data_IF_325124083876
#
_entry.id   IF_325124083876
#
_cell.length_a   1.000
_cell.length_b   1.000
_cell.length_c   1.000
_cell.angle_alpha   90.00
_cell.angle_beta   90.00
_cell.angle_gamma   90.00
#
_symmetry.space_group_name_H-M   'P 1'
#
loop_
_entity.id
_entity.type
_entity.pdbx_description
1 polymer ?
#
# COMPACT_ATOMS: atom_id res chain seq x y z
N UNK A 1 -9.45 26.29 16.96
CA UNK A 1 -8.18 25.35 17.23
C UNK A 1 -7.51 25.75 15.49
N UNK A 2 -6.42 26.03 16.27
CA UNK A 2 -5.73 25.93 14.85
C UNK A 2 -4.91 24.94 14.57
N UNK A 3 -4.37 24.53 13.16
CA UNK A 3 -3.52 23.43 12.32
C UNK A 3 -3.05 22.78 13.13
N UNK A 4 -1.89 23.71 14.49
CA UNK A 4 -1.38 23.41 15.09
C UNK A 4 -2.03 21.77 16.29
N UNK A 5 -2.86 22.05 16.54
CA UNK A 5 -3.66 21.07 17.61
C UNK A 5 -3.63 19.81 17.14
N UNK A 6 -3.93 19.47 16.25
CA UNK A 6 -4.00 18.12 15.33
C UNK A 6 -2.43 17.59 15.62
N UNK A 7 -1.68 17.92 15.50
CA UNK A 7 -0.35 17.58 15.28
C UNK A 7 0.13 17.34 17.00
N UNK A 8 -0.32 17.90 17.51
CA UNK A 8 0.00 17.91 19.11
C UNK A 8 -0.57 16.58 19.80
N UNK A 9 -1.60 15.90 19.21
CA UNK A 9 -1.79 14.18 19.76
C UNK A 9 -1.12 13.26 18.75
N UNK A 10 -0.32 12.72 19.42
CA UNK A 10 0.79 11.99 18.76
C UNK A 10 -0.31 10.53 18.52
N UNK A 11 -0.20 10.04 17.32
CA UNK A 11 -0.96 8.74 17.34
C UNK A 11 -0.42 7.27 18.42
N UNK A 12 -1.46 6.96 18.72
CA UNK A 12 -0.69 6.01 19.87
C UNK A 12 -0.26 4.68 18.90
N UNK A 13 1.37 4.95 18.56
CA UNK A 13 2.01 3.88 17.82
C UNK A 13 3.40 4.76 17.95
N UNK A 14 4.01 3.73 17.56
CA UNK A 14 5.54 4.23 17.07
C UNK A 14 5.98 5.84 16.93
N UNK A 15 6.94 6.34 17.25
CA UNK A 15 7.48 7.96 17.04
C UNK A 15 7.69 7.96 15.71
N UNK A 16 7.14 9.47 15.27
CA UNK A 16 7.23 9.75 13.88
C UNK A 16 9.15 9.69 13.76
N UNK A 17 9.26 9.90 12.76
CA UNK A 17 10.92 10.08 12.39
C UNK A 17 11.05 11.45 11.26
N UNK A 18 11.95 12.10 11.77
CA UNK A 18 12.19 13.41 10.81
C UNK A 18 13.57 13.30 10.33
N UNK A 19 13.72 14.16 9.25
CA UNK A 19 15.01 14.14 8.44
C UNK A 19 14.84 13.50 7.20
N UNK A 20 13.71 13.05 6.48
CA UNK A 20 13.44 12.19 5.39
C UNK A 20 13.00 13.53 4.28
N UNK A 21 13.23 12.92 3.14
CA UNK A 21 12.67 13.33 1.79
C UNK A 21 11.31 11.68 1.21
N UNK A 22 10.15 12.49 0.54
CA UNK A 22 9.31 11.56 0.56
C UNK A 22 8.96 11.99 -0.95
N UNK A 23 8.62 11.17 -2.36
CA UNK A 23 8.03 11.63 -3.31
C UNK A 23 7.27 10.93 -3.56
N UNK A 24 5.80 11.28 -4.08
CA UNK A 24 4.83 10.11 -4.91
C UNK A 24 4.79 9.97 -5.92
N UNK A 25 5.32 8.88 -6.68
CA UNK A 25 4.97 8.16 -7.92
C UNK A 25 4.24 7.41 -8.14
N UNK A 26 3.25 8.54 -9.31
CA UNK A 26 1.93 8.28 -9.45
C UNK A 26 1.66 7.04 -10.88
N UNK A 27 1.53 5.72 -10.95
CA UNK A 27 1.71 4.77 -11.78
C UNK A 27 2.70 4.08 -12.18
N UNK A 28 2.68 3.01 -12.90
CA UNK A 28 4.00 2.31 -13.39
C UNK A 28 4.88 2.90 -13.50
N UNK A 29 4.63 4.12 -14.68
CA UNK A 29 5.37 4.69 -15.61
C UNK A 29 6.29 6.22 -14.80
N UNK A 30 5.97 6.42 -13.57
CA UNK A 30 6.76 6.67 -12.92
C UNK A 30 7.94 6.00 -11.89
N UNK A 31 6.89 5.65 -11.36
CA UNK A 31 7.56 4.21 -10.15
C UNK A 31 8.91 3.37 -10.66
N UNK A 32 8.53 2.52 -11.86
CA UNK A 32 9.87 1.90 -12.42
C UNK A 32 11.07 2.47 -12.84
N UNK A 33 10.61 3.47 -13.79
CA UNK A 33 12.18 4.02 -14.18
C UNK A 33 13.16 4.00 -12.63
N UNK A 34 12.48 4.86 -11.39
CA UNK A 34 12.94 5.12 -10.48
C UNK A 34 13.31 3.90 -9.94
N UNK A 35 13.14 2.62 -9.89
CA UNK A 35 12.78 1.60 -8.97
C UNK A 35 14.05 1.16 -9.95
N UNK A 36 14.22 0.87 -10.75
CA UNK A 36 15.01 0.31 -11.68
C UNK A 36 16.29 1.09 -11.57
N UNK A 37 16.35 2.00 -11.46
CA UNK A 37 17.37 3.26 -11.50
C UNK A 37 18.21 2.89 -10.01
N UNK A 38 17.10 2.83 -9.48
CA UNK A 38 17.67 2.70 -7.13
C UNK A 38 18.37 1.20 -7.59
N UNK A 39 17.95 0.11 -8.58
CA UNK A 39 18.61 -1.38 -8.34
C UNK A 39 19.82 -1.20 -8.79
N UNK A 40 19.74 -0.36 -10.13
CA UNK A 40 20.97 -0.11 -11.19
C UNK A 40 22.13 0.51 -10.12
N UNK A 41 22.10 1.93 -9.27
CA UNK A 41 22.86 2.13 -8.35
C UNK A 41 23.28 1.84 -7.07
N UNK A 42 22.46 0.56 -6.64
CA UNK A 42 22.83 -0.54 -5.52
C UNK A 42 24.26 -0.61 -5.32
N UNK A 43 24.92 -0.65 -4.58
CA UNK A 43 26.43 -0.76 -4.11
C UNK A 43 26.42 -2.36 -2.93
N UNK A 44 25.86 -1.93 -1.83
CA UNK A 44 25.79 -3.02 -0.90
C UNK A 44 24.57 -3.89 -0.91
N UNK A 45 23.40 -3.78 -0.69
CA UNK A 45 22.42 -4.53 -0.68
C UNK A 45 21.06 -4.02 -1.34
N UNK A 46 20.14 -5.22 -1.83
CA UNK A 46 18.57 -4.68 -2.30
C UNK A 46 17.70 -5.97 -1.46
N UNK A 47 16.96 -5.72 -0.53
CA UNK A 47 16.01 -6.06 0.48
C UNK A 47 14.45 -5.76 -1.23
N UNK A 48 14.04 -7.24 -1.65
CA UNK A 48 12.80 -6.86 -2.15
C UNK A 48 11.41 -7.56 -1.42
N UNK A 49 10.64 -7.55 -1.57
CA UNK A 49 9.11 -7.84 -1.28
C UNK A 49 8.41 -7.42 -1.65
N UNK A 50 7.65 -8.57 -2.54
CA UNK A 50 6.84 -8.14 -3.32
C UNK A 50 5.91 -9.37 -3.69
N UNK A 51 4.46 -8.89 -3.61
CA UNK A 51 2.84 -9.36 -3.51
C UNK A 51 2.72 -9.77 -4.85
N UNK A 52 2.96 -9.34 -5.92
CA UNK A 52 2.73 -10.35 -7.53
C UNK A 52 3.90 -9.38 -8.18
N UNK A 53 4.97 -10.64 -8.55
CA UNK A 53 5.96 -10.60 -9.06
C UNK A 53 5.41 -11.42 -10.72
N UNK A 54 5.41 -10.59 -11.54
CA UNK A 54 5.25 -11.28 -12.82
C UNK A 54 6.57 -11.67 -13.62
N UNK A 55 6.47 -12.50 -15.06
CA UNK A 55 7.21 -12.80 -15.87
C UNK A 55 6.99 -12.49 -17.26
N UNK A 56 6.42 -10.87 -16.94
CA UNK A 56 5.90 -10.10 -18.36
C UNK A 56 6.74 -9.27 -18.09
N UNK A 57 6.54 -8.38 -19.37
CA UNK A 57 8.01 -7.84 -19.64
C UNK A 57 9.00 -6.37 -18.87
N UNK A 58 7.82 -6.29 -18.05
CA UNK A 58 8.23 -5.77 -16.84
C UNK A 58 9.02 -6.24 -15.54
N UNK A 59 8.90 -7.71 -15.69
CA UNK A 59 8.55 -8.63 -14.72
C UNK A 59 10.32 -9.06 -14.89
N UNK A 60 10.88 -9.39 -16.47
CA UNK A 60 11.81 -9.85 -16.97
C UNK A 60 12.84 -8.26 -16.77
N UNK A 61 12.62 -7.03 -17.10
CA UNK A 61 13.43 -6.27 -16.62
C UNK A 61 13.91 -6.22 -15.33
N UNK A 62 13.04 -6.04 -14.41
CA UNK A 62 13.11 -5.97 -13.05
C UNK A 62 14.37 -7.28 -12.62
N UNK A 63 13.86 -8.51 -13.23
CA UNK A 63 15.10 -9.61 -13.18
C UNK A 63 16.24 -9.66 -13.52
N UNK A 64 16.51 -9.15 -15.03
CA UNK A 64 17.52 -8.54 -15.41
C UNK A 64 18.10 -7.67 -14.34
N UNK A 65 18.11 -6.34 -14.06
CA UNK A 65 18.39 -5.50 -12.97
C UNK A 65 18.88 -6.50 -11.67
N UNK A 66 17.74 -7.10 -10.91
CA UNK A 66 18.44 -7.57 -9.69
C UNK A 66 19.48 -8.39 -10.06
N UNK A 67 19.56 -9.39 -11.26
CA UNK A 67 20.74 -10.55 -11.49
C UNK A 67 21.70 -9.85 -11.58
N UNK A 68 21.30 -8.24 -12.56
CA UNK A 68 23.18 -7.65 -12.63
C UNK A 68 23.72 -7.61 -11.35
N UNK A 69 22.81 -6.87 -10.39
CA UNK A 69 23.25 -6.07 -9.06
C UNK A 69 24.38 -7.76 -8.42
N UNK A 70 23.34 -8.69 -8.29
CA UNK A 70 23.88 -9.82 -7.65
C UNK A 70 25.54 -10.04 -8.45
N UNK A 71 25.14 -10.45 -9.96
CA UNK A 71 26.65 -10.27 -10.46
C UNK A 71 27.58 -9.24 -9.94
N UNK A 72 27.62 -8.40 -9.87
CA UNK A 72 28.34 -6.98 -8.67
C UNK A 72 28.59 -7.53 -7.67
N UNK A 73 27.94 -8.61 -7.19
CA UNK A 73 28.50 -8.45 -5.66
C UNK A 73 27.52 -7.89 -4.50
N UNK A 74 26.50 -7.07 -4.78
CA UNK A 74 25.13 -6.61 -4.15
C UNK A 74 24.53 -8.03 -3.66
N UNK A 75 24.33 -7.74 -2.38
CA UNK A 75 23.70 -8.49 -1.97
C UNK A 75 21.65 -8.73 -1.94
N UNK A 76 21.70 -9.04 -2.96
CA UNK A 76 20.02 -9.24 -3.10
C UNK A 76 19.41 -10.07 -2.60
N UNK A 77 18.24 -9.93 -1.58
CA UNK A 77 17.40 -11.00 -0.92
C UNK A 77 15.89 -10.63 -1.73
N UNK A 78 15.29 -11.53 -1.98
CA UNK A 78 13.87 -11.27 -2.26
C UNK A 78 13.32 -12.39 -2.02
N UNK A 79 11.30 -11.77 -1.63
CA UNK A 79 10.18 -12.50 -1.12
C UNK A 79 9.32 -12.26 -2.28
N UNK A 80 8.76 -13.14 -2.80
CA UNK A 80 7.52 -13.25 -3.42
C UNK A 80 6.85 -13.75 -3.11
N UNK A 81 5.13 -13.65 -3.18
CA UNK A 81 3.86 -13.74 -2.73
C UNK A 81 3.48 -15.34 -3.60
N UNK A 82 3.34 -16.59 -3.02
CA UNK A 82 2.76 -17.57 -3.92
C UNK A 82 1.55 -17.54 -4.80
N UNK A 83 0.49 -16.51 -4.02
CA UNK A 83 -0.57 -16.39 -4.85
C UNK A 83 -0.48 -15.14 -5.60
N UNK A 84 0.16 -14.15 -5.26
CA UNK A 84 0.81 -12.82 -6.09
C UNK A 84 1.12 -13.57 -7.25
N UNK A 85 1.67 -13.96 -7.57
CA UNK A 85 3.36 -14.29 -7.96
C UNK A 85 2.31 -15.46 -8.96
N UNK A 86 1.22 -16.08 -9.25
CA UNK A 86 0.61 -17.55 -9.82
C UNK A 86 1.07 -16.76 -10.89
N UNK A 87 1.54 -18.08 -11.59
CA UNK A 87 1.63 -17.78 -13.71
C UNK A 87 3.31 -17.27 -13.77
N UNK A 88 4.06 -16.98 -12.34
CA UNK A 88 5.63 -16.20 -12.43
C UNK A 88 5.83 -17.42 -13.23
N UNK A 89 7.21 -17.26 -14.23
CA UNK A 89 8.06 -18.21 -14.42
C UNK A 89 9.02 -18.68 -13.01
N UNK A 90 9.14 -19.65 -12.69
CA UNK A 90 10.28 -20.45 -11.55
C UNK A 90 11.85 -20.05 -12.14
N UNK A 91 11.50 -20.37 -13.73
CA UNK A 91 12.92 -20.21 -14.33
C UNK A 91 13.48 -18.80 -14.22
N UNK A 92 12.96 -18.07 -14.54
CA UNK A 92 13.36 -16.41 -14.19
C UNK A 92 13.72 -16.26 -12.44
N UNK A 93 13.23 -17.05 -11.66
CA UNK A 93 13.56 -17.08 -9.94
C UNK A 93 15.04 -17.67 -10.48
N UNK A 94 14.58 -18.84 -10.54
CA UNK A 94 16.00 -19.89 -10.69
C UNK A 94 17.43 -19.18 -11.22
N UNK A 95 17.16 -18.19 -12.31
CA UNK A 95 18.13 -17.44 -13.21
C UNK A 95 18.80 -16.76 -12.11
N UNK A 96 17.57 -15.72 -11.25
CA UNK A 96 18.09 -14.44 -10.07
C UNK A 96 19.11 -15.65 -8.94
N UNK A 97 18.25 -17.10 -8.67
CA UNK A 97 19.47 -17.80 -7.51
C UNK A 97 20.75 -18.14 -8.77
N UNK A 98 21.03 -18.30 -9.32
CA UNK A 98 22.43 -18.58 -10.27
C UNK A 98 23.28 -17.49 -10.58
N UNK A 99 22.46 -16.08 -10.24
CA UNK A 99 23.07 -15.27 -10.66
C UNK A 99 24.15 -14.01 -9.06
N UNK A 100 23.15 -15.48 -7.84
CA UNK A 100 24.05 -15.34 -6.77
C UNK A 100 22.93 -14.75 -5.96
N UNK A 101 21.69 -14.53 -6.03
CA UNK A 101 20.16 -13.61 -5.24
C UNK A 101 19.79 -14.59 -4.28
N UNK A 102 19.48 -14.60 -3.30
CA UNK A 102 18.79 -14.99 -2.56
C UNK A 102 16.86 -14.53 -2.46
N UNK A 103 16.40 -15.89 -3.07
CA UNK A 103 15.14 -15.94 -3.40
C UNK A 103 14.00 -16.91 -2.53
N UNK A 104 12.76 -16.45 -1.85
CA UNK A 104 12.16 -16.61 -1.29
C UNK A 104 10.67 -16.98 -1.96
N UNK A 105 10.02 -18.05 -1.97
CA UNK A 105 8.81 -17.71 -2.24
C UNK A 105 7.98 -17.69 -0.64
N UNK A 106 6.86 -17.04 -0.46
CA UNK A 106 5.93 -17.12 1.36
C UNK A 106 4.79 -18.16 0.60
N UNK A 107 4.48 -18.42 1.93
CA UNK A 107 3.61 -19.74 2.16
C UNK A 107 2.69 -20.39 0.55
N UNK A 108 3.70 -21.01 -0.12
CA UNK A 108 3.71 -22.04 -1.37
C UNK A 108 2.59 -22.51 -1.20
N UNK A 109 1.67 -22.62 -2.44
CA UNK A 109 0.28 -23.03 -2.93
C UNK A 109 0.77 -24.67 -3.00
N UNK A 110 1.47 -24.99 -3.61
CA UNK A 110 1.85 -26.41 -4.23
C UNK A 110 1.99 -27.53 -2.57
N UNK A 111 1.15 -28.49 -2.76
CA UNK A 111 1.66 -29.55 -1.90
C UNK A 111 2.78 -29.94 -1.67
N UNK A 112 3.70 -30.55 -2.77
CA UNK A 112 5.03 -30.92 -2.35
C UNK A 112 5.94 -30.21 -2.60
N UNK A 113 5.77 -28.82 -2.24
CA UNK A 113 6.98 -27.99 -1.46
C UNK A 113 7.00 -28.02 -0.06
N UNK A 114 8.03 -27.66 0.02
CA UNK A 114 8.91 -28.12 1.93
C UNK A 114 8.21 -27.08 2.77
N UNK A 115 8.01 -26.27 2.45
CA UNK A 115 7.26 -24.97 3.03
C UNK A 115 5.56 -24.84 3.26
N UNK A 116 4.61 -25.96 2.22
CA UNK A 116 3.64 -25.73 2.15
C UNK A 116 3.01 -25.90 3.15
N UNK A 117 1.99 -25.31 4.12
CA UNK A 117 0.59 -25.69 4.63
C UNK A 117 -0.52 -25.19 4.68
N UNK A 118 -1.54 -25.88 4.95
CA UNK A 118 -3.06 -25.85 4.98
C UNK A 118 -3.30 -24.75 5.52
N UNK A 119 -3.05 -24.33 6.80
CA UNK A 119 -3.37 -23.70 7.27
C UNK A 119 -2.72 -21.84 7.09
N UNK A 120 -2.30 -22.36 5.65
CA UNK A 120 -1.38 -20.59 5.76
C UNK A 120 -1.65 -20.29 4.30
N UNK A 121 -2.70 -20.92 3.66
CA UNK A 121 -3.11 -20.50 2.38
C UNK A 121 -3.33 -19.47 2.56
N UNK A 122 -4.48 -19.21 3.32
CA UNK A 122 -5.26 -17.82 2.93
C UNK A 122 -4.58 -16.68 3.87
N UNK A 123 -2.92 -16.90 4.14
CA UNK A 123 -2.05 -15.50 5.08
C UNK A 123 -1.74 -15.54 3.71
N UNK A 124 -1.43 -14.00 3.26
CA UNK A 124 -0.35 -13.52 2.31
C UNK A 124 -0.05 -12.60 2.59
N UNK A 125 1.48 -12.61 1.91
CA UNK A 125 2.24 -11.06 2.36
C UNK A 125 1.81 -9.98 0.56
N UNK A 126 1.12 -8.91 1.34
CA UNK A 126 0.46 -7.87 0.63
C UNK A 126 1.42 -6.81 0.52
N UNK A 127 2.11 -7.07 1.33
CA UNK A 127 3.59 -5.74 1.23
C UNK A 127 4.35 -5.56 0.08
N UNK A 128 4.79 -4.57 -0.75
CA UNK A 128 5.87 -4.41 -2.11
C UNK A 128 6.29 -3.32 -1.38
N UNK A 129 7.64 -3.63 -0.89
CA UNK A 129 8.82 -2.94 -0.22
C UNK A 129 9.97 -3.56 -1.14
N UNK A 130 10.78 -2.30 -1.49
CA UNK A 130 12.06 -2.51 -1.96
C UNK A 130 13.22 -0.79 -1.55
N UNK A 131 14.20 -1.99 -1.13
CA UNK A 131 15.04 -1.08 0.03
C UNK A 131 16.30 -1.00 -0.70
N UNK A 132 17.11 -0.19 -1.00
CA UNK A 132 18.63 0.07 -1.65
C UNK A 132 19.38 0.65 -0.81
N UNK A 133 20.30 -0.29 -0.48
CA UNK A 133 21.71 -0.02 0.45
C UNK A 133 21.05 0.69 2.14
N UNK A 134 20.00 0.37 2.21
CA UNK A 134 19.38 0.77 3.69
C UNK A 134 19.41 2.39 3.59
N UNK A 135 19.27 3.18 2.25
CA UNK A 135 19.30 4.89 2.43
C UNK A 135 18.05 4.94 1.38
N UNK A 136 17.55 4.31 0.48
CA UNK A 136 16.48 4.44 0.01
C UNK A 136 15.50 3.45 -0.10
N UNK A 137 14.12 3.75 0.13
CA UNK A 137 13.14 2.36 -0.08
C UNK A 137 12.11 3.05 -0.76
N UNK A 138 11.35 2.29 -1.41
CA UNK A 138 10.02 1.99 -2.24
C UNK A 138 9.11 1.48 -1.09
N UNK A 139 7.64 1.78 -1.62
CA UNK A 139 6.28 1.29 -1.32
C UNK A 139 5.38 2.06 -1.28
N UNK A 140 4.09 1.04 -1.67
CA UNK A 140 2.84 1.21 -2.20
C UNK A 140 1.84 0.50 -2.86
N UNK A 141 1.43 0.67 -3.26
CA UNK A 141 0.15 -0.69 -4.03
C UNK A 141 0.90 -1.26 -5.45
N UNK A 142 1.60 -0.67 -6.26
CA UNK A 142 2.17 -0.63 -7.59
C UNK A 142 2.94 -2.28 -7.44
N UNK A 143 2.65 -3.45 -7.92
CA UNK A 143 3.39 -4.55 -8.18
C UNK A 143 4.60 -4.54 -9.09
N UNK A 144 5.31 -5.46 -9.42
CA UNK A 144 6.19 -5.73 -10.43
C UNK A 144 5.03 -6.81 -11.86
N UNK A 145 4.57 -5.83 -12.60
CA UNK A 145 3.69 -6.68 -13.69
C UNK A 145 3.36 -5.81 -14.85
N UNK A 146 3.12 -5.88 -15.79
CA UNK A 146 2.54 -4.72 -17.16
C UNK A 146 1.29 -4.17 -16.84
N UNK A 147 0.86 -4.69 -16.04
CA UNK A 147 -0.86 -3.76 -15.55
C UNK A 147 -0.44 -2.60 -15.46
N UNK A 148 0.31 -1.82 -14.95
CA UNK A 148 0.49 -0.59 -14.38
C UNK A 148 1.31 0.01 -15.37
N UNK A 149 1.87 -0.59 -16.26
CA UNK A 149 1.89 0.53 -17.80
C UNK A 149 1.10 0.97 -17.95
N UNK A 150 1.18 2.69 -18.83
CA UNK A 150 0.59 2.29 -20.07
C UNK A 150 0.34 1.93 -20.82
N UNK A 151 -1.20 1.89 -21.92
CA UNK A 151 -1.74 1.36 -22.69
C UNK A 151 -0.62 1.38 -23.93
N UNK A 152 0.39 2.19 -24.55
CA UNK A 152 0.90 2.47 -25.28
C UNK A 152 2.27 1.81 -25.05
N UNK A 153 2.20 1.53 -24.08
CA UNK A 153 3.59 0.58 -23.36
C UNK A 153 3.21 -0.66 -23.22
N UNK A 154 2.05 -1.16 -23.64
CA UNK A 154 1.47 -2.54 -23.61
C UNK A 154 0.98 -2.78 -22.24
N UNK A 155 0.51 -1.72 -21.59
CA UNK A 155 0.32 -2.24 -19.98
C UNK A 155 -1.42 -2.04 -20.18
N UNK A 156 -1.88 -2.25 -19.03
CA UNK A 156 -3.30 -1.84 -18.72
C UNK A 156 -3.65 -0.51 -18.41
N UNK A 157 -2.80 0.32 -18.04
CA UNK A 157 -2.78 1.89 -17.60
C UNK A 157 -3.68 1.52 -15.78
N UNK A 158 -3.02 0.40 -15.02
CA UNK A 158 -3.80 0.60 -13.86
C UNK A 158 -3.30 1.90 -12.89
N UNK A 159 -4.15 2.57 -12.41
CA UNK A 159 -3.85 3.75 -11.26
C UNK A 159 -3.56 3.26 -10.00
N UNK A 160 -2.62 3.45 -9.72
CA UNK A 160 -2.20 3.53 -8.83
C UNK A 160 -0.59 4.17 -8.02
N UNK A 161 -0.85 4.05 -6.58
CA UNK A 161 0.68 5.06 -5.67
C UNK A 161 1.43 4.47 -5.46
N UNK A 162 3.36 5.06 -5.45
CA UNK A 162 4.10 4.16 -4.77
C UNK A 162 4.72 5.54 -4.72
N UNK A 163 5.52 5.18 -2.94
CA UNK A 163 6.16 6.28 -2.60
C UNK A 163 7.52 6.00 -2.20
N UNK A 164 8.39 6.84 -2.35
CA UNK A 164 10.26 6.82 -2.44
C UNK A 164 10.34 7.60 -1.61
N UNK A 165 11.30 7.19 -0.78
CA UNK A 165 11.69 7.31 0.37
C UNK A 165 13.61 7.37 0.64
N UNK A 166 13.71 8.57 1.53
CA UNK A 166 15.11 8.89 1.62
C UNK A 166 15.29 8.97 3.00
N UNK A 167 16.34 8.93 4.04
CA UNK A 167 16.61 9.02 5.07
C UNK A 167 16.39 7.78 6.13
N UNK A 168 16.30 8.43 7.63
CA UNK A 168 16.13 7.73 8.54
C UNK A 168 15.04 6.39 8.73
N UNK A 169 13.43 6.99 7.82
CA UNK A 169 12.53 5.93 8.32
C UNK A 169 12.66 4.96 7.13
N UNK A 170 13.71 4.99 6.18
CA UNK A 170 13.74 3.53 5.69
C UNK A 170 14.43 2.31 6.14
N UNK A 171 14.78 2.37 7.60
CA UNK A 171 15.11 1.24 8.39
C UNK A 171 14.00 0.89 8.55
N UNK A 172 12.57 1.65 8.87
CA UNK A 172 11.20 1.13 9.40
C UNK A 172 10.55 -0.03 7.95
N UNK A 173 11.54 -0.05 6.48
CA UNK A 173 10.78 -0.70 5.45
C UNK A 173 11.64 -1.90 5.34
N UNK A 174 12.99 -1.44 6.47
CA UNK A 174 13.87 -2.51 6.72
C UNK A 174 13.73 -3.92 7.06
N UNK A 175 13.40 -3.32 8.66
CA UNK A 175 12.69 -4.28 9.69
C UNK A 175 11.17 -4.94 9.46
N UNK A 176 10.49 -3.82 8.56
CA UNK A 176 9.49 -5.20 8.01
C UNK A 176 10.21 -6.28 6.86
N UNK A 177 11.28 -6.24 6.54
CA UNK A 177 11.61 -7.26 5.22
C UNK A 177 12.04 -8.19 6.07
N UNK A 178 13.35 -7.94 7.29
CA UNK A 178 13.84 -8.32 8.18
C UNK A 178 13.38 -9.63 9.18
N UNK A 179 12.22 -9.10 9.33
CA UNK A 179 11.08 -9.66 10.57
C UNK A 179 10.34 -11.39 9.61
N UNK A 180 10.04 -10.99 8.41
CA UNK A 180 9.67 -11.72 7.50
C UNK A 180 10.37 -12.82 7.15
N UNK A 181 12.00 -12.53 6.75
CA UNK A 181 13.15 -13.03 5.99
C UNK A 181 13.59 -14.27 7.63
N UNK A 182 13.57 -13.49 8.73
CA UNK A 182 14.27 -14.10 9.67
C UNK A 182 13.10 -15.11 10.38
N UNK A 183 12.07 -15.05 9.72
CA UNK A 183 10.95 -16.00 9.99
C UNK A 183 11.07 -17.18 8.94
N UNK A 184 11.10 -16.86 7.79
CA UNK A 184 11.12 -17.86 6.58
C UNK A 184 12.21 -18.13 6.63
N UNK A 185 13.89 -18.29 6.93
CA UNK A 185 14.78 -18.56 6.86
C UNK A 185 15.81 -19.50 8.19
N UNK A 186 15.16 -18.50 9.03
CA UNK A 186 15.55 -19.05 10.56
C UNK A 186 16.91 -18.57 11.03
N UNK A 187 17.21 -17.80 10.30
CA UNK A 187 18.47 -16.50 10.41
C UNK A 187 18.29 -15.06 10.23
N UNK A 188 18.98 -14.41 11.21
CA UNK A 188 18.94 -12.94 10.64
C UNK A 188 19.41 -12.54 9.54
N UNK A 189 18.75 -11.69 8.76
CA UNK A 189 19.18 -10.41 8.30
C UNK A 189 20.33 -9.60 8.20
N UNK A 190 21.59 -10.02 7.78
CA UNK A 190 22.70 -8.59 8.29
C UNK A 190 22.06 -7.28 7.34
N UNK A 191 21.68 -6.04 8.07
CA UNK A 191 21.60 -5.11 7.93
C UNK A 191 22.74 -4.07 7.62
N UNK A 192 22.62 -3.29 6.67
CA UNK A 192 23.74 -2.25 6.51
C UNK A 192 23.99 -1.20 7.69
N UNK A 193 25.21 -1.09 8.00
CA UNK A 193 25.52 -0.53 9.42
C UNK A 193 24.99 1.14 9.69
N UNK A 194 24.50 1.73 8.36
CA UNK A 194 23.62 2.92 8.27
C UNK A 194 22.20 2.69 8.93
N UNK A 195 21.54 1.26 9.23
CA UNK A 195 20.30 1.31 9.69
C UNK A 195 20.71 0.54 10.46
N UNK A 196 21.55 0.47 11.52
CA UNK A 196 21.76 0.27 12.87
C UNK A 196 21.58 1.62 14.17
N UNK A 197 21.53 3.02 13.56
CA UNK A 197 22.05 4.31 13.99
C UNK A 197 20.61 4.47 14.15
N UNK A 198 20.46 4.85 15.76
CA UNK A 198 18.89 4.76 16.30
C UNK A 198 18.47 5.87 15.72
N UNK A 199 17.19 6.26 15.42
CA UNK A 199 16.62 7.52 14.47
C UNK A 199 16.61 8.38 15.22
N UNK A 200 16.67 9.72 14.90
CA UNK A 200 16.22 10.84 15.59
C UNK A 200 14.97 11.15 15.73
N UNK A 201 14.43 10.91 16.82
CA UNK A 201 12.97 10.97 17.32
C UNK A 201 12.59 12.27 17.77
N UNK A 202 11.24 12.50 16.95
CA UNK A 202 10.96 14.28 17.15
C UNK A 202 10.37 14.44 18.54
N UNK A 203 11.93 15.55 19.21
CA UNK A 203 11.77 16.31 19.97
C UNK A 203 11.09 17.34 19.99
N UNK A 204 11.08 17.65 18.71
CA UNK A 204 11.15 19.25 18.56
C UNK A 204 10.55 19.80 17.08
N UNK A 205 10.24 20.92 16.75
CA UNK A 205 9.11 21.13 15.88
C UNK A 205 10.02 22.17 14.72
N UNK A 206 11.36 21.74 14.81
CA UNK A 206 12.45 22.38 14.04
C UNK A 206 13.22 22.56 12.74
N UNK A 207 12.24 21.10 12.03
CA UNK A 207 12.86 21.16 10.88
C UNK A 207 11.98 21.00 9.99
N UNK A 208 11.80 21.37 8.81
CA UNK A 208 11.19 21.80 7.57
C UNK A 208 10.74 20.21 6.61
N UNK A 209 11.19 19.31 7.38
CA UNK A 209 11.21 18.22 6.57
C UNK A 209 10.06 17.25 7.19
N UNK A 210 9.79 16.23 6.33
CA UNK A 210 8.46 15.42 6.56
C UNK A 210 8.15 14.35 7.85
N UNK A 211 7.76 14.05 8.58
CA UNK A 211 7.81 13.41 9.61
C UNK A 211 7.04 11.98 9.12
N UNK A 212 8.11 11.38 8.82
CA UNK A 212 7.38 9.80 8.62
C UNK A 212 7.13 8.79 9.98
N UNK A 213 6.59 7.78 9.67
CA UNK A 213 5.98 6.19 10.25
C UNK A 213 5.73 5.77 8.68
N UNK A 214 6.78 4.47 9.27
CA UNK A 214 6.23 3.04 8.95
C UNK A 214 5.52 2.14 9.34
N UNK A 215 4.63 1.96 9.03
CA UNK A 215 3.14 1.18 9.85
C UNK A 215 2.83 -0.17 9.26
N UNK A 216 3.85 -1.29 9.63
CA UNK A 216 4.23 -2.53 9.12
C UNK A 216 2.94 -3.24 9.97
N UNK A 217 2.35 -4.17 9.42
CA UNK A 217 1.15 -5.02 9.85
C UNK A 217 1.97 -6.07 10.04
N UNK A 218 1.98 -7.08 10.65
CA UNK A 218 2.39 -8.47 11.04
C UNK A 218 1.45 -9.36 11.67
N UNK A 219 1.62 -10.92 11.82
CA UNK A 219 0.53 -11.69 12.36
C UNK A 219 0.62 -11.92 14.11
N UNK A 220 1.50 -11.03 14.14
CA UNK A 220 1.67 -10.74 15.68
C UNK A 220 1.53 -9.50 16.72
N UNK A 221 2.57 -8.51 16.57
CA UNK A 221 2.38 -7.60 17.19
C UNK A 221 1.87 -6.61 17.04
N UNK A 222 2.42 -5.92 15.42
CA UNK A 222 1.49 -5.03 14.96
C UNK A 222 -0.09 -4.76 13.97
N UNK A 223 -0.94 -5.70 14.39
CA UNK A 223 -1.82 -5.73 14.04
C UNK A 223 -3.20 -5.02 14.14
N UNK A 224 -3.53 -4.11 13.10
CA UNK A 224 -4.03 -2.99 13.17
C UNK A 224 -3.53 -1.56 13.09
N UNK A 225 -2.26 -1.44 12.98
CA UNK A 225 -1.54 -0.45 13.69
C UNK A 225 -2.05 0.59 12.62
N UNK A 226 -2.14 0.03 11.45
CA UNK A 226 -2.68 0.99 9.84
C UNK A 226 -4.03 1.24 10.29
N UNK A 227 -5.04 0.49 10.70
CA UNK A 227 -5.94 0.72 11.17
C UNK A 227 -6.20 1.62 11.90
N UNK A 228 -5.58 1.63 13.05
CA UNK A 228 -5.88 2.75 14.13
C UNK A 228 -5.38 3.68 13.72
N UNK A 229 -4.55 4.49 12.96
CA UNK A 229 -3.45 5.33 12.11
C UNK A 229 -4.73 6.16 11.14
N UNK A 230 -5.59 5.48 10.70
CA UNK A 230 -6.41 5.94 9.92
C UNK A 230 -7.54 6.13 10.74
N UNK A 231 -7.97 5.60 11.89
CA UNK A 231 -8.96 5.80 13.04
C UNK A 231 -8.52 6.94 13.54
N UNK A 232 -7.47 7.13 14.00
CA UNK A 232 -6.94 8.45 14.79
C UNK A 232 -7.16 9.55 14.25
N UNK A 233 -7.14 9.70 12.88
CA UNK A 233 -6.84 11.20 11.83
C UNK A 233 -8.53 11.30 11.16
N UNK A 234 -8.94 10.29 10.58
CA UNK A 234 -10.31 10.22 10.74
C UNK A 234 -11.23 11.10 11.71
N UNK A 235 -10.97 10.21 12.71
CA UNK A 235 -12.14 11.00 14.18
C UNK A 235 -12.13 12.52 14.35
N UNK A 236 -10.57 12.91 13.56
CA UNK A 236 -10.45 14.09 14.63
C UNK A 236 -10.44 15.34 12.98
N UNK A 237 -10.67 14.78 12.47
CA UNK A 237 -10.61 15.64 11.14
C UNK A 237 -11.57 16.70 10.93
N UNK A 238 -11.18 18.28 10.51
CA UNK A 238 -12.18 19.53 10.64
C UNK A 238 -12.39 19.76 9.31
N UNK A 239 -11.33 19.46 8.65
CA UNK A 239 -11.68 20.23 6.79
C UNK A 239 -12.34 19.25 6.22
N UNK A 240 -11.54 18.39 5.54
CA UNK A 240 -11.28 17.27 4.76
C UNK A 240 -10.58 16.03 4.60
N UNK A 241 -11.55 14.96 4.52
CA UNK A 241 -10.60 13.86 3.93
C UNK A 241 -10.82 13.74 2.33
N UNK A 242 -10.30 13.15 2.13
CA UNK A 242 -10.06 12.39 0.40
C UNK A 242 -8.94 10.89 0.69
N UNK A 243 -9.73 10.07 0.39
CA UNK A 243 -9.04 8.60 0.15
C UNK A 243 -9.53 8.27 -1.10
N UNK A 244 -8.42 7.26 -1.71
CA UNK A 244 -8.61 6.39 -2.78
C UNK A 244 -8.34 4.56 -1.92
N UNK A 245 -9.23 3.75 -2.32
CA UNK A 245 -9.05 2.49 -1.93
C UNK A 245 -9.53 1.38 -2.81
N UNK A 246 -8.99 0.83 -3.44
CA UNK A 246 -9.07 -0.32 -4.10
C UNK A 246 -10.50 -1.06 -3.98
N UNK A 247 -10.08 -1.45 -2.42
CA UNK A 247 -11.47 -2.94 -2.09
C UNK A 247 -11.94 -1.86 -0.75
N UNK A 248 -12.85 -1.19 -0.85
CA UNK A 248 -13.54 -0.71 0.00
C UNK A 248 -14.57 -0.97 0.30
N UNK A 249 -14.50 -2.05 1.49
CA UNK A 249 -14.99 -2.96 2.50
C UNK A 249 -14.76 -2.31 4.01
N UNK A 250 -15.13 -1.25 4.39
CA UNK A 250 -14.71 -1.28 5.61
C UNK A 250 -15.16 -1.74 6.90
N UNK A 251 -14.27 -1.60 8.38
CA UNK A 251 -15.34 -2.13 9.14
C UNK A 251 -16.05 -0.95 9.77
N UNK A 252 -17.60 -1.44 10.71
CA UNK A 252 -18.11 -0.44 11.45
C UNK A 252 -17.71 0.83 12.03
N UNK A 253 -16.18 0.30 12.60
CA UNK A 253 -15.28 1.95 13.31
C UNK A 253 -15.45 2.45 11.65
N UNK A 254 -14.64 2.29 10.94
CA UNK A 254 -14.29 3.42 9.92
C UNK A 254 -15.35 3.94 9.15
N UNK A 255 -16.63 2.80 8.91
CA UNK A 255 -17.96 3.99 8.58
C UNK A 255 -18.47 4.65 9.38
N UNK A 256 -18.45 4.22 10.62
CA UNK A 256 -18.62 5.51 11.76
C UNK A 256 -18.04 6.81 11.80
N UNK A 257 -16.69 6.72 11.67
CA UNK A 257 -15.81 7.69 11.78
C UNK A 257 -16.01 8.60 10.77
N UNK A 258 -16.12 8.13 9.49
CA UNK A 258 -16.29 8.41 8.17
C UNK A 258 -17.96 9.33 8.21
N UNK A 259 -18.96 8.27 8.52
CA UNK A 259 -19.88 9.22 8.61
C UNK A 259 -20.28 10.14 9.96
N UNK A 260 -19.85 10.51 11.14
CA UNK A 260 -19.70 11.04 11.48
C UNK A 260 -18.62 12.47 11.12
N UNK A 261 -17.86 12.49 10.67
CA UNK A 261 -17.00 13.41 10.13
C UNK A 261 -17.63 14.12 8.65
N UNK A 262 -18.31 13.56 8.56
CA UNK A 262 -19.34 14.03 7.22
C UNK A 262 -20.35 15.10 7.90
N UNK A 263 -21.30 14.15 9.21
CA UNK A 263 -21.97 15.48 9.40
C UNK A 263 -21.61 16.15 10.26
N UNK A 264 -20.22 16.33 10.40
CA UNK A 264 -19.82 17.53 11.15
C UNK A 264 -19.40 18.83 10.17
N UNK A 265 -19.93 18.43 8.88
CA UNK A 265 -19.69 19.77 8.13
C UNK A 265 -18.21 18.97 7.32
N UNK A 266 -17.00 18.13 7.38
CA UNK A 266 -15.89 17.62 7.25
C UNK A 266 -16.53 17.09 5.49
N UNK A 267 -15.37 17.74 4.34
CA UNK A 267 -15.60 17.35 3.11
C UNK A 267 -14.96 16.20 3.07
N UNK A 268 -16.11 15.01 2.66
CA UNK A 268 -15.28 13.86 2.86
C UNK A 268 -15.62 13.18 1.41
N UNK A 269 -14.12 12.67 0.66
CA UNK A 269 -14.44 12.44 -0.62
C UNK A 269 -13.82 10.84 -1.12
N UNK A 270 -14.33 10.34 -1.51
CA UNK A 270 -13.36 8.49 -1.35
C UNK A 270 -13.93 8.33 -2.87
N UNK A 271 -12.55 7.63 -3.24
CA UNK A 271 -12.63 7.34 -4.82
C UNK A 271 -12.25 5.48 -4.57
N UNK A 272 -13.38 5.01 -5.44
CA UNK A 272 -13.01 3.60 -5.65
C UNK A 272 -13.69 3.00 -7.11
N UNK A 273 -12.95 1.40 -7.54
CA UNK A 273 -12.68 1.00 -8.77
C UNK A 273 -14.22 1.25 -9.25
N UNK A 274 -14.73 1.84 -10.45
CA UNK A 274 -16.10 1.66 -11.23
C UNK A 274 -16.00 0.20 -11.82
N UNK A 275 -14.56 0.00 -12.02
CA UNK A 275 -14.02 -1.83 -12.49
C UNK A 275 -13.14 -2.06 -11.41
N UNK A 276 -13.23 -3.47 -11.52
CA UNK A 276 -12.30 -4.18 -10.23
C UNK A 276 -11.68 -5.61 -10.78
N UNK A 277 -10.42 -5.71 -10.55
CA UNK A 277 -9.47 -7.10 -10.71
C UNK A 277 -10.73 -8.30 -10.14
N UNK A 278 -11.48 -7.83 -8.83
CA UNK A 278 -11.90 -9.07 -8.33
C UNK A 278 -13.66 -8.20 -7.62
N UNK A 279 -14.55 -8.54 -8.88
CA UNK A 279 -16.02 -8.13 -8.83
C UNK A 279 -16.87 -8.49 -7.41
N UNK A 280 -16.96 -9.45 -7.06
CA UNK A 280 -17.13 -9.76 -6.11
C UNK A 280 -16.61 -8.62 -4.49
N UNK A 281 -15.52 -8.19 -4.64
CA UNK A 281 -15.62 -6.83 -3.49
C UNK A 281 -15.89 -6.08 -3.97
N UNK A 282 -16.39 -5.28 -5.32
CA UNK A 282 -16.87 -4.44 -5.76
C UNK A 282 -18.44 -4.47 -5.50
N UNK A 283 -19.18 -5.84 -5.63
CA UNK A 283 -20.16 -5.34 -5.19
C UNK A 283 -20.53 -5.59 -3.61
N UNK A 284 -19.36 -6.28 -2.73
CA UNK A 284 -19.61 -6.12 -1.49
C UNK A 284 -19.36 -4.44 -1.24
N UNK A 285 -18.10 -3.24 -1.56
CA UNK A 285 -18.56 -2.30 -1.73
C UNK A 285 -19.46 -1.49 -1.58
N UNK A 286 -20.22 -1.99 -2.73
CA UNK A 286 -21.69 -0.99 -2.96
C UNK A 286 -22.92 -1.15 -1.46
N UNK A 287 -22.41 -2.23 -1.17
CA UNK A 287 -22.99 -2.43 0.00
C UNK A 287 -23.37 -1.63 1.13
N UNK A 288 -22.33 -1.12 1.49
CA UNK A 288 -22.36 0.10 2.16
C UNK A 288 -22.35 1.62 2.22
N UNK A 289 -22.41 1.94 0.97
CA UNK A 289 -22.41 3.06 0.00
C UNK A 289 -23.42 4.02 0.50
N UNK A 290 -24.76 3.40 0.68
CA UNK A 290 -25.74 4.13 0.82
C UNK A 290 -25.68 4.85 2.57
N UNK A 291 -25.16 4.19 3.46
CA UNK A 291 -24.81 4.69 4.20
C UNK A 291 -24.24 6.30 4.93
N UNK A 292 -23.21 5.71 4.08
CA UNK A 292 -22.13 6.83 3.55
C UNK A 292 -22.84 8.02 3.09
N UNK A 293 -23.47 8.09 1.37
CA UNK A 293 -23.98 8.86 1.22
C UNK A 293 -25.25 9.80 1.78
N UNK A 294 -26.17 8.86 2.61
CA UNK A 294 -27.25 9.46 3.57
C UNK A 294 -26.33 10.35 4.55
N UNK A 295 -25.25 9.94 5.06
CA UNK A 295 -24.36 10.65 5.74
C UNK A 295 -23.32 12.14 5.66
N UNK A 296 -23.63 12.56 3.93
CA UNK A 296 -23.13 13.43 3.07
C UNK A 296 -21.43 13.33 2.87
N UNK A 297 -21.13 11.86 2.78
CA UNK A 297 -20.13 11.34 1.76
C UNK A 297 -19.67 11.40 0.46
N UNK A 298 -19.55 11.74 0.04
CA UNK A 298 -19.12 11.85 -1.66
C UNK A 298 -18.31 10.37 -2.57
N UNK A 299 -19.31 9.88 -2.74
CA UNK A 299 -18.49 8.76 -3.31
C UNK A 299 -17.94 8.61 -4.92
N UNK A 300 -16.73 8.36 -5.43
CA UNK A 300 -16.40 8.95 -6.52
C UNK A 300 -15.95 7.33 -7.49
N UNK A 301 -16.48 6.70 -8.59
CA UNK A 301 -16.03 5.58 -9.29
C UNK A 301 -15.18 5.92 -10.32
N UNK A 302 -14.10 5.74 -10.26
CA UNK A 302 -12.83 5.39 -11.21
C UNK A 302 -13.23 4.70 -12.59
N UNK A 303 -13.41 5.08 -13.67
CA UNK A 303 -13.90 4.20 -14.93
C UNK A 303 -12.75 3.71 -15.54
N UNK A 304 -12.34 5.06 -15.66
CA UNK A 304 -11.05 4.76 -16.77
C UNK A 304 -9.94 3.84 -17.06
N UNK A 305 -9.43 2.98 -16.18
CA UNK A 305 -9.00 1.45 -15.55
C UNK A 305 -9.60 1.25 -14.42
N UNK A 306 -8.47 0.21 -14.11
CA UNK A 306 -8.43 -0.62 -12.51
C UNK A 306 -8.09 0.56 -11.56
N UNK A 307 -8.47 0.94 -10.81
CA UNK A 307 -7.83 1.83 -9.57
C UNK A 307 -7.10 0.38 -8.87
N UNK A 308 -6.45 0.86 -8.22
CA UNK A 308 -5.35 -0.02 -7.17
C UNK A 308 -4.51 0.92 -6.34
N UNK A 309 -4.96 2.40 -5.56
CA UNK A 309 -4.20 3.53 -5.29
C UNK A 309 -5.31 2.73 -3.74
N UNK A 310 -4.04 3.00 -2.41
CA UNK A 310 -4.46 3.18 -1.38
C UNK A 310 -3.91 3.90 -0.45
N UNK A 311 -4.62 5.26 -0.57
CA UNK A 311 -4.17 6.32 -0.06
C UNK A 311 -4.88 7.10 0.86
N UNK A 312 -4.47 8.03 1.30
CA UNK A 312 -5.39 9.22 2.27
C UNK A 312 -4.87 10.35 2.17
N UNK A 313 -5.23 11.25 2.70
CA UNK A 313 -5.19 12.61 2.84
C UNK A 313 -6.20 13.10 4.06
N UNK A 314 -5.84 13.61 5.05
CA UNK A 314 -6.22 14.40 5.78
C UNK A 314 -6.00 15.76 6.44
N UNK A 315 -7.09 16.84 6.08
CA UNK A 315 -7.11 18.04 6.55
C UNK A 315 -5.66 19.24 5.92
N UNK A 316 -5.12 18.31 5.05
CA UNK A 316 -4.29 19.10 4.20
C UNK A 316 -2.90 18.88 4.62
N UNK A 317 -2.64 17.95 5.47
CA UNK A 317 -1.71 17.35 6.72
C UNK A 317 -0.71 15.92 6.57
N UNK A 318 -2.58 15.53 7.41
CA UNK A 318 -1.57 13.73 7.42
C UNK A 318 -1.80 12.95 6.04
N UNK A 319 -0.76 11.86 6.02
CA UNK A 319 -1.44 11.15 4.46
C UNK A 319 -0.66 9.94 4.79
N UNK A 320 -0.98 9.36 4.12
CA UNK A 320 -0.79 7.54 3.99
C UNK A 320 -0.86 6.98 2.18
N UNK A 321 0.13 6.32 2.45
CA UNK A 321 0.27 5.67 1.26
C UNK A 321 0.78 4.31 1.60
N UNK A 322 0.19 3.06 0.97
CA UNK A 322 0.74 2.02 1.24
C UNK A 322 0.08 0.78 0.32
N UNK A 323 -0.14 -0.47 1.52
CA UNK A 323 -0.66 -1.60 0.50
C UNK A 323 -2.17 -2.17 1.36
N UNK A 324 -2.52 -1.37 2.34
CA UNK A 324 -4.07 -1.59 3.27
C UNK A 324 -4.79 -1.28 2.47
N UNK A 325 -6.17 -2.73 2.06
CA UNK A 325 -7.28 -2.25 1.74
C UNK A 325 -7.48 -2.66 3.10
N UNK A 326 -9.34 -1.19 2.80
CA UNK A 326 -10.20 -1.44 3.57
C UNK A 326 -10.85 -2.65 3.52
N UNK A 327 -10.33 -4.13 3.72
CA UNK A 327 -10.91 -5.32 3.76
C UNK A 327 -10.66 -6.33 4.83
N UNK A 328 -11.29 -7.06 5.30
CA UNK A 328 -10.95 -8.00 6.31
C UNK A 328 -9.75 -8.93 5.82
N UNK A 329 -9.67 -9.17 4.90
CA UNK A 329 -7.89 -9.85 4.42
C UNK A 329 -7.11 -8.83 4.69
N UNK A 330 -6.87 -7.57 5.01
CA UNK A 330 -5.56 -6.97 5.22
C UNK A 330 -6.09 -6.08 6.55
N UNK A 331 -7.51 -6.35 6.85
CA UNK A 331 -7.39 -5.79 8.50
C UNK A 331 -6.56 -6.93 9.69
N UNK A 332 -6.84 -8.13 9.07
CA UNK A 332 -6.66 -9.44 9.83
C UNK A 332 -5.92 -10.34 9.51
N UNK A 333 -5.89 -10.74 8.30
CA UNK A 333 -4.88 -11.86 7.58
C UNK A 333 -3.14 -11.85 6.95
N UNK A 334 -3.57 -10.61 6.22
CA UNK A 334 -2.61 -10.17 4.96
C UNK A 334 -1.23 -9.77 6.37
N UNK A 335 -0.17 -9.59 5.67
CA UNK A 335 1.26 -8.50 5.95
C UNK A 335 0.69 -7.72 4.91
N UNK A 336 0.91 -6.56 5.76
CA UNK A 336 0.37 -5.13 4.84
C UNK A 336 1.65 -4.37 5.44
N UNK A 337 1.86 -3.16 4.46
CA UNK A 337 2.92 -1.52 5.01
C UNK A 337 2.12 -0.25 4.39
N UNK A 338 1.80 0.19 5.39
CA UNK A 338 1.83 2.01 4.85
C UNK A 338 2.81 2.54 5.44
N UNK A 339 2.55 4.09 5.10
CA UNK A 339 3.70 5.10 5.29
C UNK A 339 2.65 6.28 5.65
N UNK A 340 2.83 6.65 6.98
CA UNK A 340 1.77 7.69 7.41
C UNK A 340 2.91 8.88 7.38
N UNK A 341 2.35 9.83 6.87
CA UNK A 341 3.19 11.29 6.69
C UNK A 341 2.54 12.21 7.20
N UNK A 342 3.62 13.48 8.23
CA UNK A 342 3.22 14.25 8.71
C UNK A 342 3.70 15.43 7.89
N UNK A 343 3.52 16.16 7.17
CA UNK A 343 4.12 16.84 6.04
C UNK A 343 2.77 17.72 5.33
N UNK A 344 2.71 19.07 5.70
CA UNK A 344 1.84 20.22 4.67
C UNK A 344 2.04 19.85 2.73
N UNK A 345 3.40 19.84 2.63
CA UNK A 345 3.68 20.31 1.64
C UNK A 345 3.83 18.66 0.81
N UNK A 346 4.07 17.66 0.89
CA UNK A 346 3.76 16.20 0.55
C UNK A 346 1.66 15.64 0.85
N UNK A 347 1.36 16.58 1.70
CA UNK A 347 -0.24 16.36 2.01
C UNK A 347 -1.10 17.05 0.56
N UNK A 348 -0.03 18.59 0.58
CA UNK A 348 -0.70 18.95 -0.64
C UNK A 348 -0.48 18.76 -2.49
N UNK A 349 0.61 17.72 -1.79
CA UNK A 349 0.62 17.53 -3.54
C UNK A 349 0.16 15.95 -3.76
N UNK A 350 -0.32 15.13 -2.43
CA UNK A 350 -1.39 14.43 -2.79
C UNK A 350 -2.82 14.70 -3.01
N UNK A 351 -3.04 16.15 -2.26
CA UNK A 351 -4.49 16.56 -2.65
C UNK A 351 -4.56 16.98 -4.03
N UNK A 352 -3.82 17.46 -4.65
CA UNK A 352 -3.72 17.78 -6.03
C UNK A 352 -3.80 16.52 -6.99
N UNK A 353 -3.02 15.57 -6.54
CA UNK A 353 -3.22 14.27 -7.37
C UNK A 353 -4.87 13.71 -7.38
N UNK A 354 -5.13 13.97 -5.89
CA UNK A 354 -6.72 13.38 -5.83
C UNK A 354 -7.80 14.57 -6.72
N UNK A 355 -7.33 15.87 -6.64
CA UNK A 355 -8.49 16.99 -7.38
C UNK A 355 -8.32 16.45 -8.84
N UNK A 356 -7.13 15.74 -9.41
CA UNK A 356 -7.06 15.32 -10.81
C UNK A 356 -7.94 14.22 -10.95
N UNK A 357 -7.65 13.00 -10.19
CA UNK A 357 -8.56 11.68 -10.04
C UNK A 357 -10.13 12.60 -9.69
N UNK A 358 -10.76 13.14 -9.41
CA UNK A 358 -12.02 13.36 -9.24
C UNK A 358 -12.28 13.79 -10.45
N UNK A 359 -11.54 14.39 -11.10
CA UNK A 359 -12.23 15.40 -12.64
C UNK A 359 -12.03 14.28 -13.83
N UNK A 360 -11.59 13.01 -13.46
CA UNK A 360 -11.59 12.13 -13.98
C UNK A 360 -12.80 10.94 -13.90
N UNK A 361 -13.13 11.18 -12.38
CA UNK A 361 -13.97 9.69 -11.68
C UNK A 361 -15.49 10.55 -11.75
N UNK A 362 -16.54 9.32 -11.96
CA UNK A 362 -18.02 9.90 -11.89
C UNK A 362 -18.60 9.55 -10.76
N UNK A 363 -18.83 10.82 -10.10
CA UNK A 363 -19.90 10.94 -8.96
C UNK A 363 -21.20 10.18 -8.67
N UNK A 364 -21.16 9.12 -7.99
CA UNK A 364 -22.38 8.33 -7.38
C UNK A 364 -23.47 9.02 -6.71
N UNK A 365 -24.59 9.91 -7.49
CA UNK A 365 -25.50 10.30 -6.38
C UNK A 365 -26.52 9.45 -6.00
N UNK A 366 -26.46 10.44 -4.57
CA UNK A 366 -26.91 9.71 -3.15
C UNK A 366 -28.86 8.77 -3.92
N UNK A 367 -29.60 10.00 -4.96
CA UNK A 367 -30.84 9.28 -5.42
C UNK A 367 -30.62 8.21 -6.49
N UNK A 368 -29.74 8.28 -7.46
CA UNK A 368 -30.06 7.12 -8.25
C UNK A 368 -29.43 6.40 -7.87
N UNK A 369 -28.22 6.58 -6.73
CA UNK A 369 -27.75 4.93 -6.04
C UNK A 369 -29.19 4.23 -5.07
N UNK A 370 -30.41 5.00 -4.66
CA UNK A 370 -31.55 4.58 -3.96
C UNK A 370 -32.45 4.02 -4.96
N UNK A 371 -32.22 3.97 -5.90
CA UNK A 371 -33.15 3.85 -7.40
C UNK A 371 -32.62 2.25 -7.92
N UNK A 372 -31.49 1.87 -7.96
CA UNK A 372 -31.01 1.00 -7.92
C UNK A 372 -32.07 -0.28 -8.29
N UNK A 373 -31.56 -1.23 -9.26
CA UNK A 373 -32.31 -2.19 -9.21
C UNK A 373 -32.06 -3.63 -8.29
N UNK A 374 -33.37 -3.82 -7.55
CA UNK A 374 -33.48 -5.25 -6.49
C UNK A 374 -32.37 -6.25 -6.92
N UNK A 375 -32.37 -6.83 -7.97
CA UNK A 375 -31.76 -7.89 -7.89
C UNK A 375 -29.91 -7.91 -7.80
N UNK A 376 -29.50 -6.01 -7.92
CA UNK A 376 -28.75 -5.22 -7.87
C UNK A 376 -28.11 -5.22 -6.16
N UNK A 377 -29.19 -5.00 -5.58
CA UNK A 377 -29.13 -4.77 -4.00
C UNK A 377 -28.75 -6.46 -3.37
N UNK A 378 -29.75 -7.37 -3.73
CA UNK A 378 -29.68 -8.32 -3.15
C UNK A 378 -28.38 -8.72 -3.63
N UNK A 379 -27.53 -8.91 -4.61
CA UNK A 379 -26.56 -9.17 -4.87
C UNK A 379 -25.27 -8.69 -4.03
N UNK A 380 -24.93 -7.30 -4.29
CA UNK A 380 -24.61 -6.31 -3.28
C UNK A 380 -24.75 -7.01 -1.86
N UNK A 381 -25.81 -6.95 -1.11
CA UNK A 381 -26.26 -7.91 0.02
C UNK A 381 -25.31 -9.51 0.45
N UNK A 382 -25.36 -9.87 -0.70
CA UNK A 382 -24.91 -11.72 -0.60
C UNK A 382 -23.51 -11.58 -0.42
N UNK A 383 -22.79 -10.49 -1.59
CA UNK A 383 -21.67 -10.19 -1.30
C UNK A 383 -20.90 -9.79 -0.12
N UNK A 384 -21.38 -8.65 0.31
CA UNK A 384 -21.05 -8.06 1.69
C UNK A 384 -21.36 -9.44 2.77
N UNK A 385 -22.21 -10.53 2.49
CA UNK A 385 -22.45 -11.02 3.77
C UNK A 385 -20.73 -12.16 3.61
N UNK A 386 -20.26 -12.29 2.75
CA UNK A 386 -19.21 -12.74 2.24
C UNK A 386 -17.58 -12.02 2.51
N UNK A 387 -17.69 -10.65 2.85
CA UNK A 387 -17.05 -10.03 3.31
C UNK A 387 -15.37 -10.07 4.15
N UNK A 388 -15.92 -11.71 4.70
CA UNK A 388 -14.94 -12.24 5.82
C UNK A 388 -14.13 -13.20 4.84
N UNK A 389 -14.27 -13.44 3.52
CA UNK A 389 -13.20 -14.19 2.82
C UNK A 389 -12.95 -13.60 1.44
N UNK A 390 -13.68 -12.13 1.62
CA UNK A 390 -12.71 -10.78 0.31
C UNK A 390 -11.50 -10.16 1.08
#
# INVERSE_FOLDING_TARGET
MTNTELVSVPDPGEPLVEGNLVRLLRNGSAAYPEMLAAIASAEQQILLEMYWFGSDTIGQKFAAALGAAARRGVEVSIIFDAVGSVGASYEMFAELERAGAQVIEFNPIAPWKRRFRLSKLTRRDHRKILVIDGKTGFTGGINIADYWLPPDDGGAGWRDDMLRIEGPAVAGLSDCFARVWTRLRGRTLRLPDALLQPPILVRSRRTHLPAIRILGQDFLRTQRQISRAYLHYLRRAERRIFIANSYFVPDRRVLRALAKAARRGVDVRIIVPGQSDVDIVRHASRAVWGRLLRAGVRIFEWDESVLHAKTAVVDGLWSTAGTFNFDYMSLRVNLEVNVSVLDARFAGRLEASFLEDFELCREVLAVDFRFRPLGQRLLEFLAYRLRKFL
#
